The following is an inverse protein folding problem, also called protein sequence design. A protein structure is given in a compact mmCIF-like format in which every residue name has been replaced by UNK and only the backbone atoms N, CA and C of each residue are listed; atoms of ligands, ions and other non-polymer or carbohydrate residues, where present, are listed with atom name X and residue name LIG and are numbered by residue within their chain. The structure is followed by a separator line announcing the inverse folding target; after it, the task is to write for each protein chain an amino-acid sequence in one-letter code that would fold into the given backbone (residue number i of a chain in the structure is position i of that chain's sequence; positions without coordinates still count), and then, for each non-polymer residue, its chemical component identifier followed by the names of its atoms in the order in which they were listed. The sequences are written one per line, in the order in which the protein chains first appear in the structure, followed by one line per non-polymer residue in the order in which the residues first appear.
data_IF_459321781403
#
_entry.id   IF_459321781403
#
_cell.length_a   1.000
_cell.length_b   1.000
_cell.length_c   1.000
_cell.angle_alpha   90.00
_cell.angle_beta   90.00
_cell.angle_gamma   90.00
#
_symmetry.space_group_name_H-M   'P 1'
#
loop_
_entity.id
_entity.type
_entity.pdbx_description
1 polymer ?
#
# COMPACT_ATOMS: atom_id res chain seq x y z
N UNK A 1 -2.89 -24.10 -15.97
CA UNK A 1 -1.62 -23.91 -15.84
C UNK A 1 -0.84 -22.76 -15.22
N UNK A 2 -0.85 -23.12 -13.88
CA UNK A 2 -0.55 -22.10 -12.64
C UNK A 2 1.30 -21.48 -13.05
N UNK A 3 1.32 -20.44 -13.27
CA UNK A 3 2.37 -20.13 -13.86
C UNK A 3 2.57 -19.65 -11.94
N UNK A 4 3.83 -20.18 -11.66
CA UNK A 4 4.33 -20.12 -10.22
C UNK A 4 5.15 -18.77 -10.40
N UNK A 5 4.13 -17.96 -9.68
CA UNK A 5 4.14 -16.38 -9.20
C UNK A 5 5.94 -16.51 -8.95
N UNK A 6 6.74 -15.69 -9.95
CA UNK A 6 8.39 -15.76 -9.54
C UNK A 6 8.51 -15.01 -8.02
N UNK A 7 9.27 -15.22 -7.29
CA UNK A 7 9.47 -14.86 -5.74
C UNK A 7 9.77 -13.83 -5.97
N UNK A 8 9.37 -12.87 -5.34
CA UNK A 8 9.57 -11.29 -5.05
C UNK A 8 10.90 -11.44 -4.62
N UNK A 9 11.80 -10.52 -5.03
CA UNK A 9 13.03 -10.49 -4.60
C UNK A 9 13.34 -9.58 -3.37
N UNK A 10 11.92 -8.84 -3.04
CA UNK A 10 11.94 -8.94 -1.27
C UNK A 10 12.28 -9.94 -0.52
N UNK A 11 13.48 -9.89 0.21
CA UNK A 11 13.76 -10.84 1.30
C UNK A 11 12.88 -10.65 2.39
N UNK A 12 11.46 -11.61 2.81
CA UNK A 12 11.01 -11.36 4.14
C UNK A 12 11.50 -11.05 5.62
N UNK A 13 12.73 -11.59 5.28
CA UNK A 13 14.19 -11.56 6.29
C UNK A 13 14.51 -9.71 6.17
N UNK A 14 14.53 -9.22 5.26
CA UNK A 14 14.87 -7.75 5.56
C UNK A 14 13.50 -7.30 6.08
N UNK A 15 12.06 -6.69 5.73
CA UNK A 15 11.62 -6.38 6.10
C UNK A 15 10.76 -6.84 7.69
N UNK A 16 11.20 -8.46 8.00
CA UNK A 16 11.09 -8.78 9.50
C UNK A 16 12.41 -8.14 10.43
N UNK A 17 13.13 -7.93 10.23
CA UNK A 17 14.64 -7.13 10.16
C UNK A 17 14.14 -5.89 10.78
N UNK A 18 13.64 -5.07 9.78
CA UNK A 18 13.13 -3.42 9.84
C UNK A 18 12.03 -3.44 10.93
N UNK A 19 11.20 -4.30 10.93
CA UNK A 19 9.71 -4.21 11.61
C UNK A 19 10.30 -4.39 13.47
N UNK A 20 11.17 -5.26 13.76
CA UNK A 20 11.89 -5.82 14.48
C UNK A 20 12.85 -4.93 15.07
N UNK A 21 13.09 -4.26 14.72
CA UNK A 21 14.26 -3.21 14.69
C UNK A 21 13.18 -1.75 15.50
N UNK A 22 12.00 -1.76 14.90
CA UNK A 22 11.25 -0.10 14.46
C UNK A 22 10.43 -0.49 15.65
N UNK A 23 10.27 -1.42 16.55
CA UNK A 23 9.03 -1.47 17.49
C UNK A 23 9.71 -1.58 18.75
N UNK A 24 11.14 -1.62 18.36
CA UNK A 24 11.97 -1.16 19.71
C UNK A 24 12.20 -0.12 20.18
N UNK A 25 12.13 1.21 19.76
CA UNK A 25 11.73 2.53 19.60
C UNK A 25 10.21 3.16 19.65
N UNK A 26 9.73 3.38 20.98
CA UNK A 26 8.40 4.44 20.40
C UNK A 26 7.66 5.25 19.75
N UNK A 27 9.25 6.25 19.67
CA UNK A 27 8.82 7.38 18.18
C UNK A 27 8.90 6.66 17.17
N UNK A 28 10.14 5.90 16.98
CA UNK A 28 10.11 5.52 15.55
C UNK A 28 9.14 4.28 15.12
N UNK A 29 8.45 3.60 16.06
CA UNK A 29 7.00 2.54 15.62
C UNK A 29 6.35 4.17 15.64
N UNK A 30 5.77 4.64 16.43
CA UNK A 30 5.21 5.95 16.09
C UNK A 30 5.18 6.40 14.68
N UNK A 31 6.25 6.88 14.11
CA UNK A 31 6.27 7.70 12.77
C UNK A 31 6.13 6.75 11.51
N UNK A 32 6.35 5.16 11.63
CA UNK A 32 5.99 4.03 11.00
C UNK A 32 4.41 3.94 10.66
N UNK A 33 3.73 3.64 11.88
CA UNK A 33 2.26 3.86 11.76
C UNK A 33 1.69 5.09 11.59
N UNK A 34 2.25 6.23 11.48
CA UNK A 34 2.07 7.50 10.80
C UNK A 34 2.28 7.64 9.52
N UNK A 35 3.61 6.73 8.68
CA UNK A 35 3.53 6.66 7.67
C UNK A 35 2.86 5.59 6.86
N UNK A 36 2.00 4.37 7.66
CA UNK A 36 1.53 4.00 6.53
C UNK A 36 -0.26 4.64 6.59
N UNK A 37 -0.41 4.95 7.78
CA UNK A 37 -1.50 6.03 8.31
C UNK A 37 -1.84 7.08 6.62
N UNK A 38 -0.45 7.35 6.56
CA UNK A 38 -0.41 8.84 5.86
C UNK A 38 -0.49 7.71 4.09
N UNK A 39 0.12 7.02 4.06
CA UNK A 39 0.20 6.17 2.55
C UNK A 39 -1.57 5.60 2.12
N UNK A 40 -2.63 4.77 3.74
CA UNK A 40 -3.97 4.76 3.25
C UNK A 40 -4.58 6.08 2.86
N UNK A 41 -4.06 7.14 3.78
CA UNK A 41 -4.56 8.51 3.27
C UNK A 41 -5.28 8.93 1.94
N UNK A 42 -3.25 8.84 1.75
CA UNK A 42 -3.51 8.71 0.30
C UNK A 42 -4.22 7.96 -0.64
N UNK A 43 -4.30 6.73 -0.51
CA UNK A 43 -5.07 5.90 -1.24
C UNK A 43 -6.75 5.80 -1.32
N UNK A 44 -6.83 6.27 -0.44
CA UNK A 44 -8.54 7.22 -0.29
C UNK A 44 -8.96 8.01 -1.14
N UNK A 45 -7.94 9.45 -0.73
CA UNK A 45 -8.03 10.81 -1.36
C UNK A 45 -8.01 10.61 -3.29
N UNK A 46 -6.96 9.33 -3.57
CA UNK A 46 -6.79 9.38 -5.16
C UNK A 46 -7.93 8.50 -5.54
N UNK A 47 -8.46 7.55 -4.75
CA UNK A 47 -9.85 6.80 -5.28
C UNK A 47 -10.68 7.96 -5.75
N UNK A 48 -11.29 8.71 -4.60
CA UNK A 48 -12.42 9.69 -4.79
C UNK A 48 -11.56 11.09 -5.80
N UNK A 49 -10.96 11.41 -6.14
CA UNK A 49 -10.07 11.90 -6.92
C UNK A 49 -10.32 11.81 -8.19
N UNK A 50 -9.93 10.34 -8.56
CA UNK A 50 -10.18 9.53 -9.99
C UNK A 50 -11.34 9.08 -10.17
N UNK A 51 -12.13 8.91 -9.22
CA UNK A 51 -13.38 8.36 -9.89
C UNK A 51 -14.61 9.41 -9.28
N UNK A 52 -14.20 10.28 -9.28
CA UNK A 52 -15.02 11.76 -9.07
C UNK A 52 -16.25 11.69 -10.51
N UNK A 53 -17.33 11.95 -9.68
CA UNK A 53 -18.52 12.02 -10.75
C UNK A 53 -19.94 11.51 -10.24
N UNK A 54 -20.61 11.70 -11.24
CA UNK A 54 -22.05 11.18 -10.93
C UNK A 54 -22.29 9.54 -11.07
N UNK A 55 -21.64 9.11 -11.99
CA UNK A 55 -21.20 6.94 -11.97
C UNK A 55 -20.60 6.91 -10.88
N UNK A 56 -20.23 7.35 -9.95
CA UNK A 56 -20.13 5.97 -8.79
C UNK A 56 -20.74 5.22 -8.23
N UNK A 57 -20.20 3.89 -8.23
CA UNK A 57 -20.16 2.49 -7.77
C UNK A 57 -20.50 2.86 -6.56
N UNK A 58 -20.70 1.60 -5.69
CA UNK A 58 -20.83 0.88 -5.05
C UNK A 58 -19.47 0.49 -4.18
N UNK A 59 -18.62 0.12 -4.99
CA UNK A 59 -17.64 -0.60 -4.50
C UNK A 59 -16.47 0.00 -4.33
N UNK A 60 -16.42 1.39 -4.78
CA UNK A 60 -15.52 2.56 -5.31
C UNK A 60 -15.61 3.48 -3.74
N UNK A 61 -16.94 3.75 -3.89
CA UNK A 61 -17.24 4.16 -2.47
C UNK A 61 -16.89 3.51 -1.41
N UNK A 62 -16.96 2.10 -0.84
CA UNK A 62 -16.95 1.64 -0.03
C UNK A 62 -15.06 1.68 0.22
N UNK A 63 -14.50 1.09 -0.92
CA UNK A 63 -12.99 1.21 -1.28
C UNK A 63 -12.55 2.17 -0.41
N UNK A 64 -13.04 3.63 -1.02
CA UNK A 64 -12.56 5.12 -0.32
C UNK A 64 -12.75 4.91 0.59
N UNK A 65 -13.80 4.90 1.95
CA UNK A 65 -14.43 4.95 3.05
C UNK A 65 -13.44 3.99 3.62
N UNK A 66 -13.38 2.42 3.53
CA UNK A 66 -12.19 1.30 4.25
C UNK A 66 -11.34 2.35 4.00
N UNK A 67 -10.16 2.55 3.14
CA UNK A 67 -8.94 2.69 3.00
C UNK A 67 -8.63 4.32 4.44
N UNK A 68 -9.60 5.28 4.74
CA UNK A 68 -9.67 6.23 4.71
C UNK A 68 -10.55 5.25 6.66
N UNK A 69 -10.70 4.88 6.74
CA UNK A 69 -10.62 4.39 8.31
C UNK A 69 -9.84 3.31 8.54
N UNK A 70 -8.89 2.86 7.80
CA UNK A 70 -7.32 2.05 7.81
C UNK A 70 -6.86 3.47 8.38
N UNK A 71 -6.70 4.58 7.44
CA UNK A 71 -5.60 5.23 7.65
C UNK A 71 -5.95 6.36 9.44
N UNK A 72 -7.27 6.44 9.66
CA UNK A 72 -7.52 6.88 11.15
C UNK A 72 -7.23 5.59 12.06
N UNK A 73 -7.41 3.82 11.98
CA UNK A 73 -6.61 3.14 12.48
C UNK A 73 -5.19 3.68 13.08
N UNK A 74 -4.38 3.07 11.92
CA UNK A 74 -3.04 3.49 12.22
C UNK A 74 -2.64 4.88 12.70
N UNK A 75 -3.53 5.71 12.59
CA UNK A 75 -3.09 7.32 13.00
C UNK A 75 -3.20 7.08 14.42
N UNK A 76 -4.58 6.31 15.27
CA UNK A 76 -4.87 5.83 16.82
C UNK A 76 -3.61 4.97 17.36
N UNK A 77 -2.88 4.31 16.57
CA UNK A 77 -1.87 3.63 16.83
C UNK A 77 -0.68 4.14 17.03
N UNK A 78 -0.62 4.86 16.11
CA UNK A 78 0.89 6.01 16.23
C UNK A 78 0.66 6.24 17.59
N UNK A 79 -0.41 7.17 17.64
CA UNK A 79 -0.77 8.25 19.09
C UNK A 79 -1.14 7.27 20.46
N UNK A 80 -1.08 6.21 20.26
CA UNK A 80 -1.38 4.95 21.59
C UNK A 80 0.36 4.57 21.78
N UNK A 81 0.99 4.35 20.54
CA UNK A 81 2.71 4.29 20.65
C UNK A 81 3.49 5.18 21.61
N UNK A 82 3.59 6.56 21.03
CA UNK A 82 3.86 7.26 21.49
C UNK A 82 3.30 9.00 21.29
N UNK A 83 2.52 9.50 22.54
CA UNK A 83 1.26 10.33 22.83
C UNK A 83 2.08 11.55 22.08
N UNK A 84 1.50 12.49 21.03
CA UNK A 84 2.32 13.82 20.74
C UNK A 84 2.86 13.57 19.68
N UNK A 85 3.66 12.82 19.26
CA UNK A 85 4.66 12.07 18.54
C UNK A 85 4.79 12.51 17.17
N UNK A 86 3.70 12.30 16.70
CA UNK A 86 3.12 12.50 15.22
C UNK A 86 1.91 13.12 14.93
N UNK A 87 1.63 14.24 15.23
CA UNK A 87 0.19 15.04 15.45
C UNK A 87 -0.02 15.46 13.90
N UNK A 88 0.67 15.48 12.87
CA UNK A 88 0.34 15.20 11.51
C UNK A 88 1.18 14.82 10.40
N UNK A 89 1.00 14.93 9.13
CA UNK A 89 1.98 14.01 8.12
C UNK A 89 2.88 14.77 7.50
N UNK A 90 3.65 15.79 8.42
CA UNK A 90 4.62 16.49 7.91
C UNK A 90 6.43 15.51 7.77
N UNK A 91 7.07 15.64 6.98
CA UNK A 91 8.17 14.51 6.65
C UNK A 91 9.01 14.47 8.17
N UNK A 92 8.99 15.04 9.22
CA UNK A 92 9.49 15.15 10.36
C UNK A 92 8.91 14.18 11.26
N UNK A 93 7.54 13.52 10.62
CA UNK A 93 6.42 12.95 11.64
C UNK A 93 6.38 11.50 10.88
N UNK A 94 7.07 11.50 10.09
CA UNK A 94 6.82 10.06 8.93
C UNK A 94 8.52 9.36 9.33
N UNK A 95 8.10 7.94 9.00
CA UNK A 95 9.45 7.34 8.74
C UNK A 95 9.81 6.62 6.91
N UNK A 96 10.84 7.32 6.72
CA UNK A 96 10.76 7.49 5.22
C UNK A 96 9.77 8.20 4.54
N UNK A 97 8.90 8.95 4.82
CA UNK A 97 7.95 9.57 4.14
C UNK A 97 7.98 9.89 3.13
N UNK A 98 9.36 10.68 2.80
CA UNK A 98 9.40 11.22 1.12
C UNK A 98 9.70 9.77 0.08
N UNK A 99 10.29 8.67 0.87
CA UNK A 99 10.21 7.18 -0.06
C UNK A 99 9.14 6.86 -0.43
N UNK A 100 8.23 7.01 0.77
CA UNK A 100 6.62 6.02 0.91
C UNK A 100 5.89 6.83 -0.28
N UNK A 101 6.14 8.23 -0.32
CA UNK A 101 5.27 9.42 -1.29
C UNK A 101 5.80 9.11 -2.57
N UNK A 102 7.11 8.93 -2.85
CA UNK A 102 7.53 8.79 -4.19
C UNK A 102 7.43 7.27 -4.85
N UNK A 103 7.69 5.93 -3.82
CA UNK A 103 7.03 4.88 -4.51
C UNK A 103 5.51 4.97 -5.33
N UNK A 104 4.35 5.50 -4.53
CA UNK A 104 3.07 5.33 -4.52
C UNK A 104 3.07 6.46 -6.48
N UNK A 105 3.84 7.67 -6.10
CA UNK A 105 3.69 8.14 -7.21
C UNK A 105 4.37 7.46 -8.58
N UNK A 106 5.51 7.05 -8.24
CA UNK A 106 5.58 6.06 -9.52
C UNK A 106 5.25 5.06 -10.13
N UNK A 107 4.63 4.31 -9.09
CA UNK A 107 3.46 3.12 -9.75
C UNK A 107 2.55 3.95 -10.35
N UNK A 108 1.99 4.96 -9.87
CA UNK A 108 0.64 5.61 -10.15
C UNK A 108 1.26 6.58 -11.62
N UNK A 109 1.64 6.58 -11.81
CA UNK A 109 2.70 7.32 -13.04
C UNK A 109 3.07 6.78 -13.63
N UNK A 110 3.58 5.62 -14.18
CA UNK A 110 3.78 4.07 -14.61
C UNK A 110 2.92 3.92 -15.39
N UNK A 111 1.49 3.35 -14.11
CA UNK A 111 0.73 2.64 -15.04
C UNK A 111 -0.23 3.56 -16.09
N UNK A 112 -0.64 4.44 -15.41
CA UNK A 112 -1.28 5.75 -16.26
C UNK A 112 -0.57 5.87 -17.79
N UNK A 113 1.16 5.66 -17.87
CA UNK A 113 1.74 6.10 -19.06
C UNK A 113 1.37 4.86 -19.84
N UNK A 114 1.30 3.71 -19.44
CA UNK A 114 1.36 2.77 -19.76
C UNK A 114 -0.04 2.49 -20.63
N UNK A 115 -1.16 2.70 -19.61
CA UNK A 115 -2.33 2.64 -20.13
C UNK A 115 -3.15 3.50 -21.38
N UNK A 116 -2.15 5.03 -20.96
CA UNK A 116 -2.00 6.09 -21.96
C UNK A 116 -1.68 5.27 -23.70
N UNK A 117 -0.38 4.80 -23.48
CA UNK A 117 0.62 4.10 -24.51
C UNK A 117 -0.49 2.82 -25.42
N UNK A 118 -1.13 2.10 -24.42
CA UNK A 118 -2.04 1.24 -25.17
C UNK A 118 -3.37 1.57 -25.46
N UNK A 119 -3.51 3.41 -25.80
CA UNK A 119 -4.86 3.51 -26.09
C UNK A 119 -6.26 3.87 -25.07
N UNK A 120 -5.77 3.40 -24.24
CA UNK A 120 -7.21 4.05 -22.76
C UNK A 120 -7.06 5.28 -22.55
N UNK A 121 -7.87 5.78 -22.62
CA UNK A 121 -8.54 7.41 -22.29
C UNK A 121 -9.46 7.43 -21.43
N UNK A 122 -9.75 8.50 -21.04
CA UNK A 122 -10.58 9.10 -20.12
C UNK A 122 -11.33 8.55 -19.05
N UNK A 123 -12.63 7.89 -18.97
CA UNK A 123 -13.36 7.54 -17.63
C UNK A 123 -12.90 5.71 -17.52
N UNK A 124 -12.47 5.20 -19.07
CA UNK A 124 -11.57 3.77 -18.70
C UNK A 124 -10.39 3.79 -18.24
N UNK A 125 -9.70 4.98 -19.22
CA UNK A 125 -8.39 4.76 -18.36
C UNK A 125 -7.75 5.33 -16.71
N UNK A 126 -9.03 6.23 -16.33
CA UNK A 126 -9.06 6.58 -14.86
C UNK A 126 -9.54 4.93 -13.99
N UNK A 127 -10.66 4.82 -14.79
CA UNK A 127 -11.00 3.06 -13.64
C UNK A 127 -10.06 2.32 -13.53
N UNK A 128 -9.15 1.93 -14.76
CA UNK A 128 -8.23 0.76 -15.59
C UNK A 128 -7.23 1.43 -14.08
N UNK A 129 -6.41 2.54 -14.25
CA UNK A 129 -5.57 3.24 -13.67
C UNK A 129 -6.10 2.87 -12.22
N UNK A 130 -6.65 3.14 -11.52
CA UNK A 130 -7.23 2.85 -10.23
C UNK A 130 -7.40 1.02 -9.60
N UNK A 131 -8.00 0.38 -10.29
CA UNK A 131 -8.13 -0.72 -10.18
C UNK A 131 -6.37 -1.83 -10.38
N UNK A 132 -5.66 -1.25 -11.02
CA UNK A 132 -4.18 -1.81 -11.45
C UNK A 132 -3.42 -1.10 -10.01
N UNK A 133 -3.57 0.03 -10.08
CA UNK A 133 -2.62 0.74 -8.75
C UNK A 133 -2.16 0.43 -7.72
N UNK A 134 -4.30 0.31 -6.95
CA UNK A 134 -5.03 0.11 -5.94
C UNK A 134 -4.44 -1.30 -5.55
N UNK A 135 -4.65 -2.48 -6.77
CA UNK A 135 -4.48 -3.94 -6.46
C UNK A 135 -3.16 -4.37 -5.99
N UNK A 136 -2.04 -3.20 -6.74
CA UNK A 136 -0.41 -3.70 -6.44
C UNK A 136 -0.15 -3.01 -5.70
N UNK A 137 -0.61 -2.29 -5.05
CA UNK A 137 -0.24 -1.43 -3.72
C UNK A 137 -0.83 -2.10 -2.61
N UNK A 138 -2.42 -2.59 -2.52
CA UNK A 138 -2.63 -3.91 -1.73
C UNK A 138 -2.01 -5.27 -1.52
N UNK A 139 -1.80 -5.88 -2.71
CA UNK A 139 -0.45 -6.97 -2.69
C UNK A 139 0.56 -6.73 -2.11
N UNK A 140 1.33 -5.75 -2.06
CA UNK A 140 2.56 -4.86 -0.93
C UNK A 140 1.64 -5.08 0.14
N UNK A 141 0.84 -4.55 0.41
CA UNK A 141 0.11 -3.96 2.10
C UNK A 141 -0.05 -5.36 2.81
N UNK A 142 -0.69 -6.11 2.05
CA UNK A 142 -1.34 -7.29 2.49
C UNK A 142 0.11 -8.41 2.99
N UNK A 143 1.14 -8.70 2.01
CA UNK A 143 2.62 -9.01 2.66
C UNK A 143 3.18 -8.37 3.90
N UNK A 144 3.38 -6.89 4.05
CA UNK A 144 3.81 -6.64 5.05
C UNK A 144 3.10 -6.30 6.35
N UNK A 145 1.59 -6.23 5.94
CA UNK A 145 0.88 -6.40 7.18
C UNK A 145 0.97 -7.80 8.13
N UNK A 146 0.90 -9.09 7.14
CA UNK A 146 0.79 -9.62 7.61
C UNK A 146 2.19 -10.09 8.89
N UNK A 147 3.70 -9.90 7.96
CA UNK A 147 4.40 -10.05 9.08
C UNK A 147 4.56 -8.85 10.09
N UNK A 148 4.07 -7.66 10.33
CA UNK A 148 3.99 -6.67 11.03
C UNK A 148 2.69 -7.84 12.02
N UNK A 149 1.53 -7.73 11.82
CA UNK A 149 0.71 -8.60 12.50
C UNK A 149 1.60 -9.57 13.40
N UNK A 150 1.92 -10.47 13.08
CA UNK A 150 3.05 -11.83 13.74
C UNK A 150 4.13 -11.29 14.32
N UNK A 151 4.79 -10.07 14.34
CA UNK A 151 5.62 -9.23 14.94
C UNK A 151 5.49 -8.59 16.13
N UNK A 152 4.31 -8.39 15.88
CA UNK A 152 3.53 -7.44 17.17
C UNK A 152 2.50 -8.41 17.96
N UNK A 153 2.27 -9.66 18.00
CA UNK A 153 1.80 -10.85 18.46
C UNK A 153 3.27 -11.35 19.43
N UNK A 154 3.93 -11.72 18.38
CA UNK A 154 5.56 -11.87 19.23
C UNK A 154 6.02 -11.36 20.50
N UNK A 155 5.54 -9.95 19.97
CA UNK A 155 5.80 -9.04 21.02
C UNK A 155 5.32 -8.67 22.36
N UNK A 156 4.56 -9.15 21.98
CA UNK A 156 2.95 -8.99 22.96
C UNK A 156 2.92 -7.87 22.96
N UNK A 157 2.27 -6.54 21.95
CA UNK A 157 2.23 -5.45 21.29
C UNK A 157 0.32 -5.75 21.41
N UNK A 158 -0.22 -5.17 21.73
CA UNK A 158 -1.72 -5.02 22.36
C UNK A 158 -2.77 -4.72 20.75
N UNK A 159 -1.97 -4.94 19.60
CA UNK A 159 -2.30 -4.23 18.48
C UNK A 159 -2.49 -5.67 17.47
N UNK A 160 -3.91 -5.90 16.61
CA UNK A 160 -3.56 -6.81 15.64
C UNK A 160 -4.32 -6.11 14.14
N UNK A 161 -3.80 -6.81 12.91
CA UNK A 161 -3.83 -6.35 11.95
C UNK A 161 -5.04 -7.16 10.70
N UNK A 162 -5.68 -7.87 11.57
CA UNK A 162 -6.35 -9.24 11.39
C UNK A 162 -7.76 -8.65 10.35
N UNK A 163 -8.51 -7.92 11.01
CA UNK A 163 -9.68 -7.29 10.41
C UNK A 163 -9.00 -6.72 9.21
N UNK A 164 -8.33 -5.83 9.30
CA UNK A 164 -7.45 -4.77 7.45
C UNK A 164 -7.05 -6.13 6.84
N UNK A 165 -6.28 -7.11 7.15
CA UNK A 165 -6.19 -8.34 6.26
C UNK A 165 -7.16 -8.41 5.74
N UNK A 166 -8.18 -9.22 6.13
CA UNK A 166 -9.87 -9.70 5.62
C UNK A 166 -10.13 -8.72 4.93
N UNK A 167 -10.10 -7.28 5.17
CA UNK A 167 -10.85 -6.23 4.40
C UNK A 167 -10.37 -6.01 2.70
N UNK A 168 -8.63 -6.28 3.20
CA UNK A 168 -7.70 -6.29 1.79
C UNK A 168 -7.77 -7.70 0.91
N UNK A 169 -8.30 -8.49 2.05
CA UNK A 169 -8.27 -9.78 0.73
C UNK A 169 -9.30 -9.87 -0.01
N UNK A 170 -10.69 -9.20 0.54
CA UNK A 170 -11.93 -8.73 -0.10
C UNK A 170 -11.87 -8.13 -1.46
N UNK A 171 -10.89 -6.74 -1.26
CA UNK A 171 -10.66 -5.66 -2.43
C UNK A 171 -9.85 -6.41 -3.44
N UNK A 172 -8.69 -7.47 -3.36
CA UNK A 172 -7.98 -7.62 -3.78
C UNK A 172 -8.49 -8.74 -5.08
N UNK A 173 -9.93 -9.83 -4.71
CA UNK A 173 -10.47 -10.83 -5.19
C UNK A 173 -11.64 -9.65 -6.08
N UNK A 174 -12.35 -8.34 -5.50
CA UNK A 174 -13.50 -7.47 -6.02
C UNK A 174 -12.51 -6.83 -7.40
N UNK A 175 -11.37 -6.41 -7.15
CA UNK A 175 -10.36 -5.71 -8.56
C UNK A 175 -9.69 -6.59 -8.96
N UNK A 176 -9.47 -7.66 -9.02
CA UNK A 176 -9.28 -8.62 -10.27
C UNK A 176 -10.12 -8.97 -11.09
N UNK A 177 -11.75 -9.47 -9.78
CA UNK A 177 -12.43 -9.89 -11.15
C UNK A 177 -12.79 -8.54 -12.13
N UNK A 178 -13.04 -7.10 -11.46
CA UNK A 178 -12.80 -5.94 -12.45
C UNK A 178 -12.18 -5.88 -13.31
N UNK A 179 -10.46 -5.91 -12.56
CA UNK A 179 -9.46 -6.24 -14.28
C UNK A 179 -9.40 -7.18 -15.12
N UNK A 180 -10.26 -8.47 -14.80
CA UNK A 180 -10.30 -9.74 -16.29
C UNK A 180 -11.65 -8.88 -17.02
N UNK A 181 -12.35 -8.44 -16.02
CA UNK A 181 -13.58 -8.12 -17.06
C UNK A 181 -13.57 -6.77 -17.95
N UNK A 182 -12.73 -6.05 -17.38
CA UNK A 182 -12.63 -4.88 -18.04
C UNK A 182 -11.19 -4.93 -18.83
N UNK A 183 -10.05 -5.47 -18.95
CA UNK A 183 -8.67 -5.50 -19.88
C UNK A 183 -9.01 -6.48 -20.23
N UNK A 184 -9.22 -6.99 -21.70
CA UNK A 184 -8.39 -8.06 -22.33
C UNK A 184 -7.03 -8.70 -21.86
N UNK A 185 -6.25 -7.81 -21.84
CA UNK A 185 -4.53 -8.36 -21.84
C UNK A 185 -3.95 -8.01 -20.30
N UNK A 186 -5.34 -8.57 -19.48
CA UNK A 186 -5.09 -7.79 -17.98
C UNK A 186 -4.28 -8.95 -17.33
N UNK A 187 -3.67 -10.57 -17.52
CA UNK A 187 -2.67 -11.49 -17.52
C UNK A 187 -1.35 -10.46 -17.78
N UNK A 188 -0.98 -10.50 -19.14
CA UNK A 188 0.12 -9.47 -19.58
C UNK A 188 -0.01 -8.37 -18.85
N UNK A 189 -0.44 -7.29 -19.34
CA UNK A 189 -0.25 -6.16 -18.60
C UNK A 189 -0.31 -5.84 -16.70
N UNK A 190 -0.11 -7.36 -16.11
CA UNK A 190 -0.29 -7.28 -14.67
C UNK A 190 1.06 -7.92 -14.29
N UNK A 191 1.73 -8.37 -15.05
CA UNK A 191 2.92 -9.22 -14.96
C UNK A 191 3.76 -8.37 -15.13
N UNK A 192 3.50 -7.35 -16.44
CA UNK A 192 4.35 -6.16 -16.66
C UNK A 192 4.46 -5.19 -15.32
N UNK A 193 3.54 -5.06 -15.14
CA UNK A 193 3.61 -3.78 -13.69
C UNK A 193 3.80 -4.72 -12.51
N UNK A 194 3.61 -5.72 -12.05
CA UNK A 194 4.45 -6.77 -10.94
C UNK A 194 6.09 -6.08 -10.73
N UNK A 195 6.44 -6.84 -11.88
CA UNK A 195 7.73 -6.51 -12.73
C UNK A 195 8.68 -4.97 -11.95
N UNK A 196 7.74 -4.12 -12.47
CA UNK A 196 8.20 -2.67 -12.20
C UNK A 196 7.78 -2.02 -10.72
N UNK A 197 6.48 -2.68 -10.21
CA UNK A 197 6.19 -2.17 -9.18
C UNK A 197 7.21 -2.71 -8.17
N UNK A 198 8.20 -4.20 -8.19
CA UNK A 198 8.50 -4.52 -7.43
C UNK A 198 10.07 -3.92 -7.31
N UNK A 199 10.43 -3.37 -8.36
CA UNK A 199 11.77 -3.09 -8.85
C UNK A 199 11.51 -0.93 -7.86
N UNK A 200 10.46 -0.95 -8.02
CA UNK A 200 10.33 0.21 -7.43
C UNK A 200 10.28 0.54 -6.03
N UNK A 201 9.45 -0.51 -5.01
CA UNK A 201 9.36 -0.87 -3.73
C UNK A 201 10.73 -1.06 -3.09
N UNK A 202 11.80 -2.44 -4.04
CA UNK A 202 13.21 -2.13 -3.74
C UNK A 202 13.99 -1.16 -3.03
N UNK A 203 13.49 0.10 -4.12
CA UNK A 203 14.00 1.53 -3.45
C UNK A 203 13.00 2.06 -2.31
N UNK A 204 12.24 1.62 -1.71
CA UNK A 204 11.30 2.05 -0.59
C UNK A 204 12.14 1.50 0.15
N UNK A 205 12.07 0.11 0.19
CA UNK A 205 12.70 -1.01 0.78
C UNK A 205 14.31 -0.70 1.71
N UNK A 206 14.59 -0.31 0.46
CA UNK A 206 16.31 0.25 0.73
C UNK A 206 16.10 1.13 1.76
N UNK A 207 15.75 2.40 1.55
CA UNK A 207 15.68 3.50 2.56
C UNK A 207 14.91 3.25 4.36
N UNK A 208 14.25 2.17 3.87
CA UNK A 208 13.82 1.94 5.55
C UNK A 208 14.60 0.96 5.89
N UNK A 209 16.08 0.03 5.74
CA UNK A 209 16.60 -0.60 6.25
C UNK A 209 17.99 0.16 6.47
N UNK A 210 18.39 0.92 5.68
CA UNK A 210 19.15 1.97 5.52
C UNK A 210 18.80 3.40 6.82
N UNK A 211 17.67 3.52 7.32
CA UNK A 211 16.95 4.47 8.29
C UNK A 211 17.23 3.37 9.64
N UNK A 212 17.29 2.76 9.69
CA UNK A 212 17.50 1.75 11.00
C UNK A 212 19.11 0.63 11.10
N UNK A 213 19.91 1.44 10.34
CA UNK A 213 21.31 1.09 10.27
C UNK A 213 21.61 -0.31 10.11
N UNK A 214 20.61 -0.91 8.87
CA UNK A 214 20.49 -2.36 8.49
C UNK A 214 20.68 -2.31 6.92
N UNK A 215 21.55 -1.59 6.80
CA UNK A 215 21.49 -1.59 4.48
C UNK A 215 23.32 -1.00 4.55
#
# INVERSE_FOLDING_TARGET
MIVALTKTSTSPEAIRSFLKKIIQNGRQHSRWLNTISFLEHIGSRKILATQSGFAMGEMILRHASEEARHAHFFKRMSERVSPGSCPDYQTENLHCGFSAFNYFQRLDGMVLKNLNASGFRGKKQSFLSYLYVTHLIEERADFLYQEYDRILEENGIPVSLKAILKEEESHLAEMRSALDREDSEFTTRYALFQEKEEKNYLKFEQSLLKSVGLG
#
